data_IF_536381991588
#
_entry.id   IF_536381991588
#
_cell.length_a   1.000
_cell.length_b   1.000
_cell.length_c   1.000
_cell.angle_alpha   90.00
_cell.angle_beta   90.00
_cell.angle_gamma   90.00
#
_symmetry.space_group_name_H-M   'P 1'
#
loop_
_entity.id
_entity.type
_entity.pdbx_description
1 polymer ?
#
# COMPACT_ATOMS: atom_id res chain seq x y z
N UNK A 1 -2.11 -10.19 4.30
CA UNK A 1 -0.89 -10.86 2.97
C UNK A 1 0.14 -10.10 2.87
N UNK A 2 0.39 -8.74 3.72
CA UNK A 2 1.01 -7.62 3.89
C UNK A 2 2.13 -8.33 4.76
N UNK A 3 3.30 -9.03 4.81
CA UNK A 3 4.30 -9.65 5.46
C UNK A 3 4.17 -11.36 5.77
N UNK A 4 3.68 -11.63 4.41
CA UNK A 4 3.48 -13.24 4.24
C UNK A 4 4.42 -13.88 3.90
N UNK A 5 5.52 -13.06 3.73
CA UNK A 5 7.07 -13.57 2.78
C UNK A 5 6.98 -15.07 3.68
N UNK A 6 7.97 -15.94 1.79
CA UNK A 6 8.58 -16.95 1.78
C UNK A 6 9.15 -17.54 2.47
N UNK A 7 9.07 -18.51 3.51
CA UNK A 7 10.44 -19.17 4.09
C UNK A 7 11.23 -20.34 3.31
N UNK A 8 11.72 -19.45 2.79
CA UNK A 8 12.93 -20.68 1.74
C UNK A 8 14.01 -20.84 2.93
N UNK A 9 14.47 -21.86 3.64
CA UNK A 9 15.09 -21.84 4.66
C UNK A 9 16.77 -21.62 3.64
N UNK A 10 17.47 -20.35 4.41
CA UNK A 10 18.78 -20.60 4.12
C UNK A 10 19.66 -19.60 5.25
N UNK A 11 20.98 -20.37 5.41
CA UNK A 11 21.91 -20.81 6.61
C UNK A 11 22.22 -18.99 6.88
N UNK A 12 22.37 -19.11 8.31
CA UNK A 12 23.14 -17.91 9.10
C UNK A 12 24.55 -17.74 9.07
N UNK A 13 24.95 -16.77 9.09
CA UNK A 13 25.81 -16.33 9.76
C UNK A 13 26.42 -14.81 10.11
N UNK A 14 27.13 -14.50 10.69
CA UNK A 14 27.56 -14.08 11.89
C UNK A 14 27.19 -12.77 12.64
N UNK A 15 26.98 -12.07 14.09
CA UNK A 15 26.95 -10.73 14.96
C UNK A 15 27.95 -10.48 14.90
N UNK A 16 28.09 -8.73 15.15
CA UNK A 16 28.08 -7.70 15.68
C UNK A 16 28.12 -7.13 17.07
N UNK A 17 28.63 -7.30 18.22
CA UNK A 17 28.66 -6.63 19.27
C UNK A 17 28.90 -5.43 19.55
N UNK A 18 28.86 -4.49 19.99
CA UNK A 18 28.05 -4.04 21.14
C UNK A 18 28.23 -2.01 21.45
N UNK A 19 28.09 -2.36 22.75
CA UNK A 19 28.20 -0.59 23.23
C UNK A 19 26.86 0.59 23.16
N UNK A 20 26.20 0.85 23.86
CA UNK A 20 26.25 1.65 25.45
C UNK A 20 25.38 2.35 25.54
N UNK A 21 24.90 1.93 27.08
CA UNK A 21 23.70 2.12 28.14
C UNK A 21 24.23 3.92 28.72
N UNK A 22 23.30 4.81 28.69
CA UNK A 22 23.49 5.61 29.89
C UNK A 22 21.83 6.15 30.24
N UNK A 23 21.88 5.98 31.10
CA UNK A 23 20.35 6.64 32.41
C UNK A 23 20.23 8.18 32.39
N UNK A 24 19.29 8.39 33.11
CA UNK A 24 18.97 9.56 34.04
C UNK A 24 17.94 9.74 34.10
N UNK A 25 17.02 9.60 35.03
CA UNK A 25 16.26 10.13 36.31
C UNK A 25 15.19 11.65 35.99
N UNK A 26 13.73 11.30 36.45
CA UNK A 26 13.15 11.90 37.14
C UNK A 26 13.13 12.73 37.66
N UNK A 27 12.31 14.09 38.25
CA UNK A 27 10.68 13.41 38.27
C UNK A 27 10.24 15.21 38.01
N UNK A 28 8.89 15.03 37.47
CA UNK A 28 8.02 15.96 38.30
C UNK A 28 6.62 15.85 38.21
N UNK A 29 5.62 16.13 39.05
CA UNK A 29 4.25 15.36 39.37
C UNK A 29 3.48 16.72 39.28
N UNK A 30 2.41 16.67 39.14
CA UNK A 30 1.54 17.65 38.72
C UNK A 30 0.95 18.70 39.64
N UNK A 31 0.53 19.87 39.33
CA UNK A 31 -0.33 21.08 40.18
C UNK A 31 -1.97 20.78 39.20
N UNK A 32 -3.08 20.59 40.21
CA UNK A 32 -4.52 20.72 39.84
C UNK A 32 -5.30 22.27 40.13
N UNK A 33 -6.42 21.86 39.89
CA UNK A 33 -7.40 23.01 39.72
C UNK A 33 -7.34 23.96 38.66
N UNK A 34 -9.09 23.54 38.46
CA UNK A 34 -9.47 25.44 37.76
C UNK A 34 -10.80 24.99 36.73
N UNK A 35 -11.98 24.09 37.27
CA UNK A 35 -13.21 24.03 37.29
C UNK A 35 -13.80 25.80 37.16
N UNK A 36 -14.56 25.49 35.81
CA UNK A 36 -15.27 26.36 35.30
C UNK A 36 -15.83 26.23 33.88
N UNK A 37 -17.41 25.85 34.08
CA UNK A 37 -17.57 26.19 32.40
C UNK A 37 -18.90 26.90 32.62
N UNK A 38 -19.21 27.98 32.11
CA UNK A 38 -20.97 28.23 31.85
C UNK A 38 -21.23 28.30 30.40
N UNK A 39 -22.52 27.91 30.19
CA UNK A 39 -23.49 27.14 29.55
C UNK A 39 -23.56 28.13 28.27
N UNK A 40 -23.87 27.81 27.19
CA UNK A 40 -24.05 28.08 25.34
C UNK A 40 -25.63 27.60 25.62
N UNK A 41 -26.12 28.10 24.88
CA UNK A 41 -27.40 28.12 24.49
C UNK A 41 -27.78 27.23 23.43
N UNK A 42 -28.78 26.24 23.65
CA UNK A 42 -29.13 25.00 22.54
C UNK A 42 -29.63 25.77 21.25
N UNK A 43 -28.85 26.27 20.33
CA UNK A 43 -29.52 26.77 19.19
C UNK A 43 -29.68 25.50 18.34
N UNK A 44 -31.68 25.61 18.41
CA UNK A 44 -32.40 24.57 17.53
C UNK A 44 -32.45 24.46 16.37
N UNK A 45 -31.65 24.62 15.65
CA UNK A 45 -31.87 24.53 13.90
C UNK A 45 -30.75 23.30 13.62
N UNK A 46 -31.21 22.19 12.84
CA UNK A 46 -30.46 20.85 12.43
C UNK A 46 -30.59 20.74 10.92
N UNK A 47 -30.91 22.20 10.44
CA UNK A 47 -30.33 22.13 8.88
C UNK A 47 -29.02 22.85 8.37
N UNK A 48 -27.91 22.51 7.66
CA UNK A 48 -26.75 22.95 7.47
C UNK A 48 -26.97 24.03 6.49
N UNK A 49 -26.94 25.06 6.93
CA UNK A 49 -26.77 26.27 5.74
C UNK A 49 -25.97 25.82 4.35
N UNK A 50 -26.19 25.59 2.95
CA UNK A 50 -26.34 25.61 2.29
C UNK A 50 -24.98 26.32 1.39
N UNK A 51 -25.13 27.21 1.93
CA UNK A 51 -24.40 28.47 1.60
C UNK A 51 -22.61 28.31 2.32
N UNK A 52 -22.53 27.27 3.40
CA UNK A 52 -21.02 27.02 4.05
C UNK A 52 -20.78 26.14 3.56
N UNK A 53 -19.85 26.32 2.31
CA UNK A 53 -18.78 25.00 2.10
C UNK A 53 -18.63 24.05 3.68
N UNK A 54 -19.09 23.14 3.56
CA UNK A 54 -18.22 22.39 4.52
C UNK A 54 -17.10 21.71 4.05
N UNK A 55 -15.94 21.55 5.31
CA UNK A 55 -15.06 20.76 4.62
C UNK A 55 -15.16 19.35 4.37
N UNK A 56 -14.18 18.95 3.54
CA UNK A 56 -14.32 17.21 3.19
C UNK A 56 -13.02 16.84 3.96
N UNK A 57 -13.60 15.73 4.56
CA UNK A 57 -12.35 14.51 4.91
C UNK A 57 -12.09 14.01 3.86
N UNK A 58 -10.80 13.82 3.94
CA UNK A 58 -9.89 12.57 3.37
C UNK A 58 -9.50 11.63 4.15
N UNK A 59 -9.59 10.69 3.93
CA UNK A 59 -9.36 9.26 4.73
C UNK A 59 -8.92 8.44 4.30
N UNK A 60 -7.33 8.76 3.81
CA UNK A 60 -6.53 7.55 3.84
C UNK A 60 -6.09 6.51 4.37
N UNK A 61 -6.00 5.71 3.25
CA UNK A 61 -6.82 4.05 4.03
C UNK A 61 -5.23 3.15 3.95
N UNK A 62 -4.92 2.60 4.46
CA UNK A 62 -3.41 1.64 4.59
C UNK A 62 -3.63 0.54 5.37
N UNK A 63 -2.93 -0.50 4.61
CA UNK A 63 -2.78 -1.84 6.29
C UNK A 63 -1.99 -1.81 7.40
N UNK A 64 -1.60 -0.46 7.34
CA UNK A 64 -0.20 0.00 8.68
C UNK A 64 0.73 -1.25 9.06
N UNK A 65 1.35 -0.84 10.08
CA UNK A 65 2.48 -2.10 10.25
C UNK A 65 2.62 -2.13 11.75
N UNK A 66 3.52 -3.21 12.42
CA UNK A 66 4.34 -3.27 14.04
C UNK A 66 5.54 -2.45 13.47
N UNK A 67 5.14 -1.38 14.61
CA UNK A 67 6.56 -0.36 14.90
C UNK A 67 7.19 -0.94 16.09
N UNK A 68 7.22 -2.12 16.46
CA UNK A 68 8.16 -2.84 17.13
C UNK A 68 7.87 -4.37 17.45
N UNK A 69 8.65 -5.37 17.38
CA UNK A 69 8.67 -6.97 17.61
C UNK A 69 7.64 -7.46 18.40
N UNK A 70 7.25 -6.77 19.56
CA UNK A 70 6.38 -6.94 20.15
C UNK A 70 5.14 -6.76 19.53
N UNK A 71 4.62 -6.22 18.49
CA UNK A 71 3.37 -6.03 17.75
C UNK A 71 3.27 -6.89 16.92
N UNK A 72 4.22 -7.73 16.57
CA UNK A 72 4.18 -8.55 15.25
C UNK A 72 2.95 -9.23 15.25
N UNK A 73 2.92 -10.04 16.28
CA UNK A 73 1.79 -10.89 16.55
C UNK A 73 0.71 -10.42 16.94
N UNK A 74 -0.27 -9.69 17.35
CA UNK A 74 -1.41 -8.47 17.66
C UNK A 74 -1.85 -8.19 16.12
N UNK A 75 -0.69 -7.82 14.97
CA UNK A 75 -0.58 -7.33 13.91
C UNK A 75 -1.36 -8.59 12.91
N UNK A 76 -0.37 -9.10 12.99
CA UNK A 76 -1.12 -11.07 12.19
C UNK A 76 -2.14 -11.24 12.69
N UNK A 77 -2.61 -11.10 14.06
CA UNK A 77 -3.89 -11.76 14.31
C UNK A 77 -4.97 -10.44 14.04
N UNK A 78 -5.10 -9.52 13.46
CA UNK A 78 -5.72 -8.54 13.05
C UNK A 78 -5.96 -9.11 11.62
N UNK A 79 -4.99 -9.08 10.64
CA UNK A 79 -5.00 -10.37 9.57
C UNK A 79 -5.20 -11.02 9.39
N UNK A 80 -5.30 -12.11 9.82
CA UNK A 80 -6.41 -13.51 9.96
C UNK A 80 -7.16 -13.72 10.29
N UNK A 81 -7.55 -12.51 11.30
CA UNK A 81 -9.02 -12.25 11.79
C UNK A 81 -10.03 -10.93 10.49
N UNK A 82 -9.91 -10.68 9.23
CA UNK A 82 -10.19 -10.09 8.32
C UNK A 82 -10.77 -11.14 7.33
N UNK A 83 -12.50 -11.54 7.24
CA UNK A 83 -13.24 -12.34 6.46
C UNK A 83 -12.52 -11.96 4.95
N UNK A 84 -12.74 -10.35 4.47
CA UNK A 84 -12.37 -9.90 3.05
C UNK A 84 -10.32 -10.56 2.40
N UNK A 85 -10.18 -10.80 3.51
CA UNK A 85 -8.79 -11.01 3.21
C UNK A 85 -8.41 -12.48 3.05
N UNK A 86 -8.88 -13.40 4.20
CA UNK A 86 -8.96 -15.02 4.23
C UNK A 86 -9.90 -15.36 4.86
N UNK A 87 -10.53 -16.21 3.39
CA UNK A 87 -11.70 -17.36 3.50
C UNK A 87 -11.36 -18.42 4.75
N UNK A 88 -11.94 -18.14 5.86
CA UNK A 88 -11.77 -19.02 6.87
C UNK A 88 -12.90 -18.93 7.02
N UNK A 89 -13.55 -20.04 7.43
CA UNK A 89 -14.83 -20.36 8.19
C UNK A 89 -15.25 -19.49 9.71
N UNK A 90 -15.88 -18.95 10.27
CA UNK A 90 -16.02 -17.97 11.22
C UNK A 90 -15.83 -18.61 12.20
N UNK A 91 -16.40 -19.43 12.57
CA UNK A 91 -15.85 -20.21 13.79
C UNK A 91 -14.56 -20.96 14.16
N UNK A 92 -14.13 -21.03 13.27
CA UNK A 92 -12.28 -20.97 12.74
C UNK A 92 -11.41 -20.13 13.31
N UNK A 93 -11.97 -19.39 12.66
CA UNK A 93 -11.28 -17.80 12.67
C UNK A 93 -10.14 -17.70 13.61
N UNK A 94 -11.28 -17.48 14.93
CA UNK A 94 -10.14 -16.90 15.91
C UNK A 94 -9.21 -18.13 16.68
N UNK A 95 -9.42 -19.24 16.10
CA UNK A 95 -8.26 -20.36 16.56
C UNK A 95 -7.16 -20.25 15.45
N UNK A 96 -7.40 -19.92 14.21
CA UNK A 96 -6.71 -20.50 13.30
C UNK A 96 -5.86 -19.28 13.70
N UNK A 97 -6.48 -17.79 13.63
CA UNK A 97 -5.79 -16.28 13.58
C UNK A 97 -4.91 -16.59 14.74
N UNK A 98 -5.25 -16.99 15.95
CA UNK A 98 -4.26 -16.86 17.14
C UNK A 98 -3.01 -18.15 16.89
N UNK A 99 -3.39 -19.71 16.41
CA UNK A 99 -2.27 -20.08 15.97
C UNK A 99 -1.18 -19.36 15.12
N UNK A 100 -1.82 -18.95 13.77
CA UNK A 100 -0.80 -19.32 12.85
C UNK A 100 -0.19 -17.36 12.81
N UNK A 101 -0.69 -16.81 14.09
CA UNK A 101 -0.11 -15.25 14.32
C UNK A 101 1.46 -15.67 15.09
N UNK A 102 0.82 -16.54 16.13
CA UNK A 102 1.96 -17.01 17.45
C UNK A 102 3.15 -17.74 16.54
N UNK A 103 2.47 -18.37 15.41
CA UNK A 103 3.70 -19.09 14.66
C UNK A 103 4.65 -18.19 13.53
N UNK A 104 4.19 -17.03 13.20
CA UNK A 104 4.54 -16.27 12.01
C UNK A 104 5.10 -15.16 12.62
N UNK A 105 4.64 -14.75 14.11
CA UNK A 105 5.41 -13.68 14.59
C UNK A 105 6.97 -13.07 14.49
N UNK A 106 7.66 -14.57 14.66
CA UNK A 106 8.97 -14.38 14.72
C UNK A 106 9.95 -14.56 13.61
N UNK A 107 8.93 -14.57 12.33
CA UNK A 107 9.56 -14.64 11.33
C UNK A 107 9.34 -13.25 10.74
N UNK A 108 8.35 -12.90 11.11
CA UNK A 108 7.98 -10.99 10.61
C UNK A 108 8.50 -10.05 11.09
N UNK A 109 8.89 -10.71 12.99
CA UNK A 109 10.28 -9.58 13.37
C UNK A 109 11.45 -9.68 12.73
N UNK A 110 11.78 -11.28 12.32
CA UNK A 110 13.25 -11.38 12.05
C UNK A 110 13.10 -10.41 10.36
N UNK A 111 12.23 -10.18 9.37
CA UNK A 111 11.96 -9.29 8.26
C UNK A 111 12.16 -7.87 8.68
N UNK A 112 11.22 -7.49 9.38
CA UNK A 112 11.80 -6.15 9.64
C UNK A 112 13.20 -5.66 10.57
N UNK A 113 13.81 -6.79 11.08
CA UNK A 113 14.96 -6.49 11.61
C UNK A 113 16.32 -7.29 10.74
N UNK A 114 16.23 -7.80 9.48
CA UNK A 114 16.97 -7.71 8.05
C UNK A 114 15.98 -5.98 7.31
N UNK A 115 15.52 -5.80 7.65
CA UNK A 115 14.62 -4.26 6.64
C UNK A 115 15.47 -3.01 7.38
N UNK A 116 16.55 -3.31 8.74
CA UNK A 116 17.01 -2.24 9.35
C UNK A 116 15.90 -1.27 10.19
N UNK A 117 14.86 -1.50 9.88
CA UNK A 117 13.66 -0.63 10.88
C UNK A 117 12.28 -1.47 10.89
N UNK A 118 11.69 -0.94 11.50
CA UNK A 118 10.13 -1.67 12.02
C UNK A 118 9.09 -0.89 10.58
N UNK A 119 7.96 -0.85 10.45
CA UNK A 119 7.42 -0.93 9.57
C UNK A 119 7.26 1.16 9.32
N UNK A 120 7.24 1.87 7.70
CA UNK A 120 7.83 2.59 8.12
C UNK A 120 6.31 3.33 7.25
N UNK A 121 5.34 2.03 6.95
CA UNK A 121 4.02 2.74 6.47
C UNK A 121 3.04 3.94 7.30
N UNK A 122 2.86 3.97 8.05
CA UNK A 122 2.06 5.00 8.98
C UNK A 122 3.14 6.38 9.29
N UNK A 123 4.73 6.33 8.67
CA UNK A 123 5.33 7.92 8.67
C UNK A 123 5.00 7.75 6.94
N UNK A 124 5.09 6.96 6.00
CA UNK A 124 4.88 7.10 4.26
C UNK A 124 3.49 7.92 4.55
N UNK A 125 2.28 7.10 4.69
CA UNK A 125 0.93 7.41 4.43
C UNK A 125 0.30 8.82 5.33
N UNK A 126 1.40 8.75 6.37
CA UNK A 126 1.22 10.47 6.77
C UNK A 126 1.73 11.78 6.20
N UNK A 127 2.98 11.67 5.47
CA UNK A 127 3.59 12.01 4.74
C UNK A 127 3.11 12.57 3.71
N UNK A 128 2.62 11.48 2.79
CA UNK A 128 1.48 11.58 1.68
C UNK A 128 0.17 12.60 1.93
N UNK A 129 -0.29 12.15 3.75
CA UNK A 129 -1.73 12.41 4.03
C UNK A 129 -1.08 14.22 3.78
N UNK A 130 -0.02 14.83 4.52
CA UNK A 130 0.31 16.16 4.37
C UNK A 130 0.29 17.00 3.04
N UNK A 131 1.04 16.14 2.11
CA UNK A 131 1.22 16.50 0.91
C UNK A 131 -0.07 16.55 0.28
N UNK A 132 -0.35 15.61 0.20
CA UNK A 132 -2.66 15.97 -0.41
C UNK A 132 -2.86 17.15 0.14
N UNK A 133 -3.19 17.22 1.44
CA UNK A 133 -4.02 18.44 1.92
C UNK A 133 -3.45 19.79 1.72
N UNK A 134 -2.16 19.83 1.43
CA UNK A 134 -1.76 21.00 0.54
C UNK A 134 -1.56 20.92 -0.61
N UNK A 135 -1.60 20.01 -1.40
CA UNK A 135 -1.84 20.03 -2.59
C UNK A 135 -3.59 20.26 -3.06
N UNK A 136 -4.23 20.01 -2.32
CA UNK A 136 -6.06 19.95 -2.04
C UNK A 136 -6.41 21.66 -1.80
N UNK A 137 -5.70 21.98 -1.07
CA UNK A 137 -6.06 23.74 -0.57
C UNK A 137 -7.08 23.57 0.81
N UNK A 138 -7.55 24.69 0.67
CA UNK A 138 -8.93 25.05 1.11
C UNK A 138 -10.00 24.20 1.32
N UNK A 139 -10.51 24.01 2.28
CA UNK A 139 -11.85 23.19 2.28
C UNK A 139 -11.73 21.70 2.41
N UNK A 140 -10.48 21.08 2.45
CA UNK A 140 -9.89 19.82 2.48
C UNK A 140 -9.61 19.58 3.91
N UNK A 141 -9.64 18.03 4.68
CA UNK A 141 -8.45 17.33 5.64
C UNK A 141 -8.45 16.22 5.83
N UNK A 142 -7.06 15.81 5.48
CA UNK A 142 -6.38 14.61 5.61
C UNK A 142 -6.49 13.88 6.88
N UNK A 143 -7.03 13.15 6.89
CA UNK A 143 -6.95 11.51 8.42
C UNK A 143 -5.99 10.29 7.68
N UNK A 144 -5.76 9.56 8.48
CA UNK A 144 -4.81 8.55 8.09
C UNK A 144 -5.50 7.31 9.08
N UNK A 145 -5.86 6.25 8.13
CA UNK A 145 -6.91 5.13 8.98
C UNK A 145 -6.29 4.17 8.35
N UNK A 146 -5.68 3.09 9.68
CA UNK A 146 -4.97 1.97 8.96
C UNK A 146 -5.79 0.55 9.46
N UNK A 147 -5.96 -0.73 8.38
CA UNK A 147 -6.89 -1.60 8.48
C UNK A 147 -6.32 -2.39 9.67
N UNK A 148 -4.97 -2.46 9.61
CA UNK A 148 -4.29 -4.17 10.50
C UNK A 148 -3.53 -3.79 11.77
N UNK A 149 -3.14 -2.08 11.40
CA UNK A 149 -2.73 -1.53 13.00
C UNK A 149 -3.02 -0.03 13.25
N UNK A 150 -2.42 0.67 14.12
CA UNK A 150 -2.83 1.90 14.57
C UNK A 150 -2.74 2.75 13.51
N UNK A 151 -2.99 4.18 13.84
CA UNK A 151 -4.52 4.62 13.95
C UNK A 151 -5.36 3.66 13.31
N UNK A 152 -6.56 3.48 14.08
CA UNK A 152 -7.02 1.61 13.40
C UNK A 152 -8.62 2.93 12.46
N UNK A 153 -8.93 2.77 11.38
CA UNK A 153 -10.22 3.07 10.72
C UNK A 153 -10.95 3.02 11.08
N UNK A 154 -11.38 2.56 11.88
CA UNK A 154 -12.93 2.90 12.97
C UNK A 154 -12.48 4.15 13.61
N UNK A 155 -11.16 4.19 14.59
CA UNK A 155 -10.91 5.15 15.45
C UNK A 155 -10.73 6.46 14.57
N UNK A 156 -10.52 6.42 13.63
CA UNK A 156 -10.22 8.00 12.59
C UNK A 156 -11.70 8.25 11.81
N UNK A 157 -12.54 7.17 11.66
CA UNK A 157 -13.92 7.43 11.55
C UNK A 157 -14.53 8.40 12.58
N UNK A 158 -14.55 7.61 13.78
CA UNK A 158 -15.15 8.27 14.91
C UNK A 158 -14.42 9.78 15.31
N UNK A 159 -12.97 9.73 14.57
CA UNK A 159 -12.78 11.68 15.02
C UNK A 159 -12.98 12.13 13.90
N UNK A 160 -12.95 11.80 12.45
CA UNK A 160 -14.09 12.71 11.31
C UNK A 160 -15.29 13.08 11.60
N UNK A 161 -15.72 11.82 12.32
CA UNK A 161 -17.60 12.16 13.00
C UNK A 161 -17.59 13.23 13.84
N UNK A 162 -16.98 13.30 14.88
CA UNK A 162 -16.78 14.20 15.93
C UNK A 162 -16.03 15.47 15.41
N UNK A 163 -16.08 15.57 14.86
CA UNK A 163 -14.93 16.99 13.84
C UNK A 163 -16.09 17.57 12.76
N UNK A 164 -17.20 17.09 12.68
CA UNK A 164 -18.54 17.09 11.95
C UNK A 164 -18.31 17.83 10.35
N UNK A 165 -17.28 16.84 10.16
CA UNK A 165 -17.13 16.76 8.54
C UNK A 165 -18.78 16.01 7.86
N UNK A 166 -19.10 16.91 6.84
CA UNK A 166 -20.40 16.27 5.85
C UNK A 166 -20.20 15.93 5.30
N UNK A 167 -18.96 15.50 4.49
CA UNK A 167 -18.75 14.36 3.95
C UNK A 167 -17.28 13.94 4.03
N UNK A 168 -17.21 12.55 3.39
CA UNK A 168 -16.03 11.86 3.58
C UNK A 168 -15.76 10.97 2.22
N UNK A 169 -14.38 11.48 1.81
CA UNK A 169 -13.68 10.92 0.52
C UNK A 169 -12.79 9.45 1.40
N UNK A 170 -13.02 8.29 1.14
CA UNK A 170 -12.61 7.23 1.30
C UNK A 170 -11.65 7.27 0.22
N UNK A 171 -10.15 7.04 0.48
CA UNK A 171 -8.58 6.82 -0.29
C UNK A 171 -8.22 5.57 0.10
N UNK A 172 -8.30 4.53 -0.10
CA UNK A 172 -7.31 3.54 0.05
C UNK A 172 -6.02 3.80 -0.93
N UNK A 173 -5.18 3.66 0.10
CA UNK A 173 -3.63 4.31 -0.96
C UNK A 173 -3.21 3.26 -1.63
N UNK A 174 -3.76 2.39 -2.50
CA UNK A 174 -3.83 1.21 -3.63
C UNK A 174 -3.95 1.85 -4.71
N UNK A 175 -2.50 1.84 -5.64
CA UNK A 175 -3.53 2.39 -6.88
C UNK A 175 -4.32 1.54 -7.90
N UNK A 176 -4.10 0.08 -7.58
CA UNK A 176 -4.89 -1.08 -8.23
C UNK A 176 -6.36 -1.64 -7.28
N UNK A 177 -6.84 -1.16 -7.64
CA UNK A 177 -8.43 -1.96 -6.34
C UNK A 177 -8.34 -3.55 -7.01
N UNK A 178 -8.18 -3.89 -5.58
CA UNK A 178 -8.33 -5.38 -5.26
C UNK A 178 -9.29 -5.68 -3.89
N UNK A 179 -10.26 -6.62 -3.90
CA UNK A 179 -11.24 -7.05 -3.20
C UNK A 179 -10.55 -7.45 -1.79
N UNK A 180 -9.04 -7.45 -1.73
CA UNK A 180 -8.30 -7.96 -0.52
C UNK A 180 -7.56 -7.04 -0.09
N UNK A 181 -7.45 -5.74 -0.44
CA UNK A 181 -7.09 -4.24 -0.22
C UNK A 181 -8.01 -3.49 -0.29
N UNK A 182 -8.55 -2.57 -1.33
CA UNK A 182 -9.54 -1.49 -1.32
C UNK A 182 -10.55 -1.88 -0.83
N UNK A 183 -11.03 -3.08 -1.16
CA UNK A 183 -12.23 -3.29 -0.54
C UNK A 183 -12.44 -3.76 0.48
N UNK A 184 -11.41 -4.44 1.39
CA UNK A 184 -11.56 -4.84 2.87
C UNK A 184 -11.28 -3.18 3.55
N UNK A 185 -10.63 -2.13 3.07
CA UNK A 185 -10.39 -0.99 3.71
C UNK A 185 -11.85 -0.29 3.32
N UNK A 186 -12.18 -0.34 2.67
CA UNK A 186 -13.56 0.50 2.49
C UNK A 186 -15.00 -0.26 3.33
N UNK A 187 -14.54 -1.50 3.37
CA UNK A 187 -15.72 -2.11 3.84
C UNK A 187 -15.45 -2.09 5.47
N UNK A 188 -14.27 -1.73 5.93
CA UNK A 188 -14.18 -1.47 7.18
C UNK A 188 -14.83 0.19 7.56
N UNK A 189 -14.22 0.88 7.15
CA UNK A 189 -14.68 2.56 7.03
C UNK A 189 -16.13 2.05 7.11
N UNK A 190 -16.77 1.77 5.91
CA UNK A 190 -18.14 2.11 5.77
C UNK A 190 -19.24 1.19 7.25
N UNK A 191 -18.73 -0.20 7.48
CA UNK A 191 -18.93 -0.47 8.52
C UNK A 191 -18.84 0.40 9.99
N UNK A 192 -17.33 1.09 10.13
CA UNK A 192 -17.44 1.87 11.38
C UNK A 192 -18.19 3.01 11.22
N UNK A 193 -18.36 3.57 10.17
CA UNK A 193 -19.51 4.72 9.74
C UNK A 193 -21.18 4.28 9.94
N UNK A 194 -21.37 3.18 9.77
CA UNK A 194 -22.91 2.79 9.96
C UNK A 194 -22.98 2.33 11.34
N UNK A 195 -21.80 1.94 12.34
CA UNK A 195 -22.12 2.01 13.08
C UNK A 195 -22.11 3.33 14.24
N UNK A 196 -21.27 3.66 13.75
CA UNK A 196 -21.32 5.42 14.29
C UNK A 196 -22.44 6.23 13.95
N UNK A 197 -23.61 5.57 12.63
CA UNK A 197 -24.79 6.70 12.45
C UNK A 197 -24.29 7.39 12.23
N UNK A 198 -23.34 7.56 11.26
CA UNK A 198 -23.05 8.60 9.84
C UNK A 198 -23.82 9.07 9.02
N UNK A 199 -24.48 10.39 9.18
CA UNK A 199 -25.54 10.76 8.33
C UNK A 199 -24.95 11.61 7.15
N UNK A 200 -23.72 11.60 7.35
CA UNK A 200 -23.10 12.62 5.81
C UNK A 200 -22.72 11.72 4.78
N UNK A 201 -22.25 12.15 3.73
CA UNK A 201 -22.17 11.73 2.20
C UNK A 201 -20.77 10.89 2.24
N UNK A 202 -20.32 9.52 1.78
CA UNK A 202 -19.40 8.80 1.64
C UNK A 202 -19.25 8.31 0.45
N UNK A 203 -18.19 9.06 -0.06
CA UNK A 203 -17.35 8.48 -1.53
C UNK A 203 -16.37 7.75 -1.36
N UNK A 204 -16.48 6.75 -2.08
CA UNK A 204 -15.41 5.57 -2.70
C UNK A 204 -14.25 6.17 -3.66
N UNK A 205 -12.94 6.40 -3.26
CA UNK A 205 -11.86 5.83 -5.11
C UNK A 205 -11.38 4.83 -4.67
N UNK A 206 -12.35 4.05 -5.33
CA UNK A 206 -11.87 2.34 -6.01
C UNK A 206 -9.99 2.27 -5.99
N UNK A 207 -9.95 3.21 -7.34
CA UNK A 207 -8.55 3.16 -7.51
C UNK A 207 -8.04 4.37 -8.06
N UNK A 208 -6.62 4.49 -8.63
CA UNK A 208 -6.12 5.59 -9.31
C UNK A 208 -5.03 5.40 -10.18
N UNK A 209 -4.63 4.05 -10.43
CA UNK A 209 -3.79 3.40 -11.36
C UNK A 209 -3.52 4.59 -12.53
N UNK A 210 -4.59 5.01 -13.26
CA UNK A 210 -4.93 5.87 -14.13
C UNK A 210 -4.58 6.92 -14.40
N UNK A 211 -4.25 7.56 -13.22
CA UNK A 211 -3.93 9.13 -12.87
C UNK A 211 -2.56 9.25 -13.70
N UNK A 212 -2.64 10.17 -14.37
CA UNK A 212 -1.99 11.01 -15.28
C UNK A 212 -0.39 11.16 -14.56
N UNK A 213 -0.54 11.37 -13.13
CA UNK A 213 0.41 12.11 -12.32
C UNK A 213 1.24 10.97 -11.03
N UNK A 214 0.37 9.71 -11.63
CA UNK A 214 1.19 8.26 -11.26
C UNK A 214 1.78 7.63 -12.87
N UNK A 215 1.65 7.64 -13.49
CA UNK A 215 1.75 7.10 -14.53
C UNK A 215 2.87 7.75 -15.35
N UNK A 216 2.99 8.84 -15.43
CA UNK A 216 4.06 10.19 -15.29
C UNK A 216 5.42 9.72 -14.70
N UNK A 217 4.91 10.02 -13.38
CA UNK A 217 6.24 9.80 -12.22
C UNK A 217 6.95 8.60 -12.43
N UNK A 218 5.82 7.84 -12.51
CA UNK A 218 6.39 6.05 -12.64
C UNK A 218 7.55 6.11 -13.71
N UNK A 219 6.78 6.21 -14.79
CA UNK A 219 7.77 6.52 -16.58
C UNK A 219 8.62 7.05 -16.23
N UNK A 220 8.66 8.24 -16.12
CA UNK A 220 10.30 9.13 -15.32
C UNK A 220 11.09 8.67 -14.99
N UNK A 221 10.95 7.87 -13.46
CA UNK A 221 12.26 7.40 -13.03
C UNK A 221 12.52 5.44 -13.31
N UNK A 222 11.74 5.25 -13.81
CA UNK A 222 12.03 4.30 -15.23
C UNK A 222 12.98 4.24 -16.32
N UNK A 223 12.47 5.71 -16.87
CA UNK A 223 13.10 6.10 -17.93
C UNK A 223 15.02 6.84 -17.18
N UNK A 224 14.75 7.43 -16.36
CA UNK A 224 15.71 7.96 -15.32
C UNK A 224 17.10 6.81 -14.82
N UNK A 225 16.47 5.63 -14.27
CA UNK A 225 17.01 4.32 -14.19
C UNK A 225 17.73 4.25 -15.80
N UNK A 226 17.23 3.61 -16.40
CA UNK A 226 17.41 3.18 -17.75
C UNK A 226 18.37 4.28 -18.13
N UNK A 227 18.41 5.30 -17.78
CA UNK A 227 19.60 6.24 -18.88
C UNK A 227 21.05 6.51 -18.32
N UNK A 228 20.38 5.75 -16.50
CA UNK A 228 22.07 5.81 -15.97
C UNK A 228 22.45 3.96 -16.03
N UNK A 229 22.12 2.68 -16.51
CA UNK A 229 22.08 1.56 -16.47
C UNK A 229 22.75 1.46 -17.50
N UNK A 230 23.66 -0.07 -17.71
CA UNK A 230 24.25 -0.44 -18.92
C UNK A 230 23.43 -1.16 -19.61
N UNK A 231 24.07 -1.01 -21.10
CA UNK A 231 23.37 -1.41 -22.20
C UNK A 231 23.12 -2.72 -21.68
N UNK A 232 21.77 -3.00 -22.36
CA UNK A 232 21.18 -5.43 -21.71
C UNK A 232 20.71 -4.99 -20.72
N UNK A 233 19.89 -3.38 -20.09
CA UNK A 233 19.09 -3.23 -19.08
C UNK A 233 17.83 -3.76 -18.95
N UNK A 234 17.47 -4.89 -18.06
CA UNK A 234 15.95 -5.16 -18.41
C UNK A 234 15.16 -4.94 -16.98
N UNK A 235 13.77 -4.55 -17.20
CA UNK A 235 13.04 -3.80 -16.71
C UNK A 235 11.91 -4.89 -15.89
N UNK A 236 11.95 -5.12 -14.38
CA UNK A 236 10.96 -6.11 -13.67
C UNK A 236 10.08 -5.35 -13.17
N UNK A 237 9.00 -5.51 -13.95
CA UNK A 237 7.90 -4.54 -12.72
C UNK A 237 7.20 -5.77 -11.93
N UNK A 238 7.01 -5.43 -10.45
CA UNK A 238 7.04 -6.68 -9.70
C UNK A 238 5.81 -6.26 -8.93
N UNK A 239 4.72 -6.59 -8.65
CA UNK A 239 3.19 -6.45 -7.87
C UNK A 239 3.29 -7.63 -7.13
N UNK A 240 2.10 -7.60 -6.11
CA UNK A 240 2.13 -8.59 -5.20
C UNK A 240 1.10 -9.73 -5.88
N UNK A 241 1.74 -10.61 -5.55
CA UNK A 241 0.64 -12.09 -5.82
C UNK A 241 -1.00 -11.98 -5.49
N UNK A 242 -1.87 -12.34 -5.79
CA UNK A 242 -3.03 -13.37 -5.88
C UNK A 242 -3.61 -15.06 -5.92
N UNK A 243 -4.04 -15.44 -5.50
CA UNK A 243 -4.17 -16.38 -5.54
C UNK A 243 -5.29 -16.70 -7.19
N UNK A 244 -4.84 -17.74 -7.73
CA UNK A 244 -5.71 -17.57 -8.81
C UNK A 244 -7.74 -17.47 -8.99
N UNK A 245 -7.82 -18.45 -7.68
CA UNK A 245 -9.24 -18.07 -7.41
C UNK A 245 -10.15 -17.00 -7.08
N UNK A 246 -8.91 -16.22 -6.61
CA UNK A 246 -9.33 -14.42 -6.28
C UNK A 246 -9.27 -13.67 -7.33
N UNK A 247 -7.80 -14.13 -8.10
CA UNK A 247 -7.63 -13.39 -9.37
C UNK A 247 -8.54 -13.23 -10.55
N UNK A 248 -9.41 -14.48 -10.55
CA UNK A 248 -10.07 -14.54 -11.79
C UNK A 248 -11.13 -13.47 -11.95
N UNK A 249 -11.49 -13.21 -10.41
CA UNK A 249 -13.04 -12.22 -10.37
C UNK A 249 -12.19 -10.43 -9.70
N UNK A 250 -11.53 -10.55 -9.93
CA UNK A 250 -10.62 -9.28 -9.15
C UNK A 250 -9.91 -8.23 -10.33
N UNK A 251 -10.61 -7.31 -9.93
CA UNK A 251 -9.86 -6.12 -11.13
C UNK A 251 -8.55 -5.86 -10.79
N UNK A 252 -7.84 -6.29 -10.12
CA UNK A 252 -6.61 -5.83 -9.90
C UNK A 252 -5.46 -6.44 -11.12
N UNK A 253 -5.39 -7.77 -11.75
CA UNK A 253 -3.95 -8.18 -12.25
C UNK A 253 -4.39 -7.18 -13.63
N UNK A 254 -5.38 -7.16 -14.13
CA UNK A 254 -5.86 -6.61 -15.35
C UNK A 254 -5.61 -4.40 -15.18
N UNK A 255 -5.70 -4.56 -14.03
CA UNK A 255 -5.10 -2.59 -13.89
C UNK A 255 -4.05 -2.60 -13.47
N UNK A 256 -3.00 -3.63 -12.78
CA UNK A 256 -1.40 -3.99 -12.91
C UNK A 256 -1.16 -3.61 -14.32
N UNK A 257 -1.45 -5.03 -15.40
CA UNK A 257 -1.58 -4.96 -16.47
C UNK A 257 -1.52 -3.43 -17.30
N UNK A 258 -2.37 -3.05 -17.40
CA UNK A 258 -2.66 -1.81 -17.80
C UNK A 258 -2.23 -0.90 -17.28
N UNK A 259 -1.70 -0.61 -16.14
CA UNK A 259 -0.12 0.14 -15.66
C UNK A 259 0.91 0.41 -16.49
N UNK A 260 0.84 -1.73 -16.29
CA UNK A 260 2.78 -2.00 -16.83
C UNK A 260 2.81 -1.74 -18.52
N UNK A 261 1.58 -1.47 -19.50
CA UNK A 261 1.48 -1.18 -20.68
C UNK A 261 1.90 -0.17 -20.58
N UNK A 262 1.22 1.03 -19.85
CA UNK A 262 0.76 2.55 -20.50
C UNK A 262 2.68 3.03 -19.71
N UNK A 263 2.82 2.31 -18.84
CA UNK A 263 4.63 3.09 -18.72
C UNK A 263 5.35 2.20 -19.75
N UNK A 264 5.37 1.37 -20.16
CA UNK A 264 6.20 0.68 -20.90
C UNK A 264 5.90 1.60 -22.42
N UNK A 265 4.65 1.83 -22.70
CA UNK A 265 4.43 2.43 -23.90
C UNK A 265 5.58 3.84 -23.95
N UNK A 266 5.47 4.64 -22.90
CA UNK A 266 5.57 6.20 -22.59
C UNK A 266 7.40 6.00 -22.24
N UNK A 267 7.67 4.34 -21.95
CA UNK A 267 9.06 4.81 -21.62
C UNK A 267 9.42 4.21 -22.87
N UNK A 268 8.72 3.06 -23.54
CA UNK A 268 9.42 2.66 -24.97
C UNK A 268 10.34 1.03 -24.54
N UNK A 269 9.68 0.50 -23.71
CA UNK A 269 9.64 -0.85 -23.28
C UNK A 269 9.52 -2.42 -24.26
N UNK A 270 10.20 -2.87 -24.52
CA UNK A 270 9.58 -4.13 -25.18
C UNK A 270 8.88 -4.97 -23.62
N UNK A 271 7.86 -4.94 -23.49
CA UNK A 271 6.77 -6.06 -22.42
C UNK A 271 7.02 -7.57 -22.84
N UNK A 272 7.32 -8.31 -22.33
CA UNK A 272 7.10 -10.04 -22.62
C UNK A 272 5.63 -10.49 -22.74
N UNK A 273 4.82 -10.86 -23.51
CA UNK A 273 3.24 -10.84 -23.33
C UNK A 273 3.12 -11.77 -22.39
N UNK A 274 1.94 -11.75 -21.51
CA UNK A 274 1.37 -12.06 -20.44
C UNK A 274 -0.03 -12.51 -20.48
N UNK A 275 -0.59 -13.88 -20.32
CA UNK A 275 -1.69 -14.36 -19.94
C UNK A 275 -1.94 -14.28 -18.30
N UNK A 276 -3.57 -13.74 -18.18
CA UNK A 276 -3.77 -13.90 -16.83
C UNK A 276 -5.39 -13.71 -16.60
N UNK A 277 -4.90 -14.60 -15.44
CA UNK A 277 -6.94 -15.59 -15.74
C UNK A 277 -7.93 -14.51 -15.22
N UNK A 278 -8.75 -14.73 -15.97
CA UNK A 278 -10.15 -13.84 -15.88
C UNK A 278 -9.88 -12.18 -16.44
N UNK A 279 -8.67 -11.71 -16.80
CA UNK A 279 -8.60 -10.37 -18.04
C UNK A 279 -8.41 -10.68 -19.49
N UNK A 280 -9.32 -9.89 -20.26
CA UNK A 280 -8.90 -9.95 -21.12
C UNK A 280 -7.82 -10.14 -22.32
N UNK A 281 -7.26 -10.83 -23.29
CA UNK A 281 -6.12 -10.27 -23.82
C UNK A 281 -5.82 -8.54 -24.18
N UNK A 282 -4.33 -8.57 -23.82
CA UNK A 282 -4.06 -7.09 -23.86
C UNK A 282 -2.91 -7.32 -25.29
N UNK A 283 -3.34 -5.68 -26.08
CA UNK A 283 -2.48 -5.17 -27.04
C UNK A 283 -0.63 -5.18 -26.29
N UNK A 284 0.21 -6.19 -26.06
CA UNK A 284 1.64 -5.58 -26.38
C UNK A 284 2.53 -4.68 -27.06
N UNK A 285 2.99 -3.84 -27.21
CA UNK A 285 3.58 -2.89 -28.04
C UNK A 285 4.54 -3.67 -28.99
N UNK A 286 4.77 -3.35 -30.05
CA UNK A 286 5.00 -4.68 -30.92
C UNK A 286 6.74 -4.58 -30.86
N UNK A 287 7.23 -5.56 -30.94
CA UNK A 287 9.04 -5.50 -30.49
C UNK A 287 9.47 -4.49 -31.41
N UNK A 288 10.39 -3.57 -31.24
CA UNK A 288 10.87 -2.73 -32.26
C UNK A 288 12.41 -2.72 -31.48
N UNK A 289 13.32 -3.34 -32.55
CA UNK A 289 14.97 -2.99 -32.42
C UNK A 289 15.25 -3.08 -31.08
N UNK A 290 16.50 -2.20 -30.42
CA UNK A 290 17.10 -2.08 -29.16
C UNK A 290 16.01 -1.67 -28.16
N UNK A 291 15.31 -1.92 -27.69
CA UNK A 291 14.18 -1.59 -26.71
C UNK A 291 14.73 -2.46 -25.69
N UNK A 292 14.65 -1.72 -24.37
CA UNK A 292 14.91 -2.90 -23.31
C UNK A 292 13.54 -3.34 -23.36
N UNK A 293 14.00 -4.80 -22.88
CA UNK A 293 13.33 -5.70 -22.61
C UNK A 293 12.26 -5.66 -21.05
N UNK A 294 11.52 -5.98 -21.08
CA UNK A 294 10.59 -5.76 -19.48
C UNK A 294 9.58 -6.81 -19.57
N UNK A 295 9.49 -7.44 -17.96
CA UNK A 295 8.35 -8.27 -17.67
C UNK A 295 7.60 -8.06 -16.41
N UNK A 296 6.70 -8.20 -16.51
CA UNK A 296 5.57 -8.60 -15.40
C UNK A 296 5.55 -9.58 -14.50
N UNK A 297 6.14 -9.52 -13.08
CA UNK A 297 5.90 -11.05 -12.26
C UNK A 297 5.47 -10.55 -10.83
N UNK A 298 4.76 -11.61 -10.15
CA UNK A 298 4.31 -11.37 -9.03
C UNK A 298 5.09 -12.01 -7.85
N UNK A 299 4.96 -11.16 -6.94
CA UNK A 299 5.52 -11.61 -6.04
C UNK A 299 4.81 -12.44 -4.56
N UNK A 300 5.33 -12.68 -3.31
CA UNK A 300 4.99 -13.21 -2.09
C UNK A 300 4.01 -14.24 -2.24
N UNK A 301 3.95 -14.98 -3.04
CA UNK A 301 3.80 -16.90 -3.32
C UNK A 301 3.24 -17.37 -2.11
N UNK A 302 2.37 -17.36 -2.02
CA UNK A 302 2.20 -18.33 -0.17
C UNK A 302 1.66 -19.54 -0.30
N UNK A 303 1.94 -20.75 0.39
CA UNK A 303 1.45 -22.15 0.49
C UNK A 303 1.12 -22.79 -0.64
N UNK A 304 0.16 -23.64 -0.90
CA UNK A 304 0.50 -24.65 -2.03
C UNK A 304 -0.66 -24.42 -3.16
N UNK A 305 -0.98 -23.01 -3.02
CA UNK A 305 -2.66 -22.69 -3.73
C UNK A 305 -1.92 -22.53 -5.04
N UNK A 306 -2.65 -22.47 -6.23
CA UNK A 306 -2.42 -21.83 -7.70
C UNK A 306 -2.24 -20.04 -7.47
N UNK A 307 -1.14 -19.47 -7.60
CA UNK A 307 -1.07 -17.81 -7.86
C UNK A 307 -0.95 -17.65 -9.23
N UNK A 308 -1.25 -16.43 -9.49
CA UNK A 308 -0.39 -15.92 -10.55
C UNK A 308 0.75 -16.21 -10.55
N UNK A 309 1.13 -16.41 -12.34
CA UNK A 309 2.36 -16.53 -12.55
C UNK A 309 2.50 -15.53 -13.71
N UNK A 310 3.89 -15.48 -13.84
CA UNK A 310 5.30 -15.90 -13.58
C UNK A 310 5.50 -15.18 -12.38
N UNK A 311 5.89 -15.83 -11.22
CA UNK A 311 6.55 -15.35 -10.28
C UNK A 311 7.76 -15.03 -10.62
N UNK A 312 8.31 -13.85 -9.34
CA UNK A 312 9.61 -13.23 -9.49
C UNK A 312 10.94 -14.12 -9.71
N UNK A 313 10.51 -14.80 -8.77
CA UNK A 313 11.46 -15.95 -8.69
C UNK A 313 11.94 -16.56 -10.14
N UNK A 314 11.01 -17.03 -10.70
CA UNK A 314 11.21 -17.53 -12.18
C UNK A 314 11.29 -16.84 -12.89
N UNK A 315 11.11 -15.81 -13.14
CA UNK A 315 12.00 -14.38 -14.18
C UNK A 315 13.27 -14.24 -13.68
N UNK A 316 13.64 -14.35 -12.60
CA UNK A 316 15.23 -13.56 -12.26
C UNK A 316 15.85 -14.91 -12.77
N UNK A 317 15.23 -16.33 -12.66
CA UNK A 317 15.80 -17.54 -12.91
C UNK A 317 16.50 -17.14 -14.62
N UNK A 318 15.27 -17.78 -15.11
CA UNK A 318 15.18 -17.56 -16.49
C UNK A 318 16.23 -16.50 -17.11
N UNK A 319 16.12 -15.11 -16.64
CA UNK A 319 16.78 -14.22 -17.03
C UNK A 319 18.16 -14.28 -16.75
N UNK A 320 18.71 -15.05 -15.79
CA UNK A 320 19.97 -15.55 -15.34
C UNK A 320 20.31 -16.31 -16.61
N UNK A 321 19.45 -17.37 -17.18
CA UNK A 321 19.92 -18.42 -18.00
C UNK A 321 20.45 -17.67 -19.55
N UNK A 322 19.40 -16.65 -19.56
CA UNK A 322 19.46 -15.75 -20.50
C UNK A 322 21.00 -14.66 -20.58
N UNK A 323 21.15 -14.80 -19.63
CA UNK A 323 22.71 -13.97 -18.89
C UNK A 323 22.80 -12.44 -18.95
N UNK A 324 21.36 -12.28 -18.46
CA UNK A 324 21.00 -10.20 -18.15
C UNK A 324 21.96 -10.15 -16.92
N UNK A 325 22.69 -9.40 -16.67
CA UNK A 325 23.83 -8.71 -16.21
C UNK A 325 23.03 -7.63 -15.28
N UNK A 326 21.97 -6.90 -15.58
CA UNK A 326 21.82 -5.69 -14.79
C UNK A 326 19.85 -6.01 -14.92
N UNK A 327 19.37 -5.17 -13.78
CA UNK A 327 18.00 -5.18 -13.72
C UNK A 327 17.46 -3.91 -13.24
N UNK A 328 16.43 -3.66 -13.74
CA UNK A 328 15.77 -2.10 -13.05
C UNK A 328 14.42 -2.61 -12.59
N UNK A 329 14.30 -3.26 -10.99
CA UNK A 329 13.81 -3.82 -10.17
C UNK A 329 12.16 -2.34 -9.96
N UNK A 330 10.92 -2.84 -10.46
CA UNK A 330 10.06 -1.60 -9.99
C UNK A 330 9.13 -2.15 -9.33
N UNK A 331 8.58 -1.42 -8.44
CA UNK A 331 7.13 -1.66 -7.44
C UNK A 331 6.07 -1.38 -7.87
N UNK A 332 5.57 -1.65 -9.28
CA UNK A 332 4.01 -1.02 -9.98
C UNK A 332 2.92 -1.42 -8.91
N UNK A 333 2.86 -1.56 -7.84
CA UNK A 333 1.98 -1.68 -7.15
C UNK A 333 1.97 -1.20 -5.84
N UNK A 334 2.84 -0.05 -5.68
CA UNK A 334 2.90 0.43 -3.97
C UNK A 334 3.44 1.73 -4.61
N UNK A 335 2.72 2.86 -3.44
CA UNK A 335 3.10 4.38 -3.35
C UNK A 335 4.10 4.29 -1.96
N UNK A 336 3.76 3.72 -1.56
CA UNK A 336 4.95 3.68 -0.21
C UNK A 336 5.75 2.32 0.19
N UNK A 337 6.99 3.00 0.32
CA UNK A 337 7.95 2.04 1.06
C UNK A 337 7.28 1.37 2.21
N UNK A 338 7.40 -0.13 2.33
CA UNK A 338 7.05 -1.36 3.12
C UNK A 338 7.77 -2.25 3.24
N UNK A 339 7.39 -3.57 4.22
CA UNK A 339 8.08 -4.85 4.34
C UNK A 339 8.28 -5.26 3.24
N UNK A 340 6.81 -5.63 1.50
CA UNK A 340 6.93 -6.10 0.51
C UNK A 340 8.00 -5.37 -0.55
N UNK A 341 8.50 -4.15 -0.07
CA UNK A 341 9.60 -3.21 -1.02
C UNK A 341 11.15 -3.69 -0.40
N UNK A 342 11.21 -2.88 0.71
CA UNK A 342 12.26 -2.98 1.51
C UNK A 342 12.89 -4.52 2.08
N UNK A 343 12.11 -5.67 2.47
CA UNK A 343 12.80 -6.78 2.47
C UNK A 343 12.35 -7.53 1.27
N UNK A 344 10.96 -7.85 0.74
CA UNK A 344 11.21 -8.63 -0.21
C UNK A 344 12.00 -8.32 -1.92
N UNK A 345 11.60 -7.24 -2.06
CA UNK A 345 12.41 -6.75 -3.35
C UNK A 345 14.05 -6.48 -3.11
N UNK A 346 14.30 -5.55 -1.71
CA UNK A 346 15.46 -5.26 -1.39
C UNK A 346 16.78 -7.16 -1.02
N UNK A 347 16.03 -7.46 -0.01
CA UNK A 347 16.67 -8.64 0.93
C UNK A 347 16.40 -9.44 -0.12
N UNK A 348 15.26 -9.74 -0.03
CA UNK A 348 14.52 -11.70 -1.00
C UNK A 348 14.81 -11.72 -2.31
N UNK A 349 14.56 -10.77 -3.28
CA UNK A 349 15.16 -10.71 -4.74
C UNK A 349 15.75 -10.02 -5.35
N UNK A 350 16.18 -8.77 -4.59
CA UNK A 350 17.44 -8.32 -4.97
C UNK A 350 18.49 -9.40 -4.32
N UNK A 351 18.62 -10.19 -3.49
CA UNK A 351 19.54 -11.03 -3.10
C UNK A 351 19.52 -12.14 -3.63
N UNK A 352 18.41 -12.55 -4.25
CA UNK A 352 18.47 -13.30 -5.40
C UNK A 352 19.08 -13.51 -6.52
N UNK A 353 18.92 -12.38 -7.26
CA UNK A 353 19.31 -11.22 -8.45
C UNK A 353 20.74 -11.91 -8.13
N UNK A 354 21.50 -10.69 -7.29
CA UNK A 354 23.28 -10.75 -6.81
C UNK A 354 23.36 -12.34 -6.56
N UNK A 355 23.05 -13.40 -6.22
CA UNK A 355 23.37 -14.59 -6.18
C UNK A 355 23.14 -15.17 -7.75
N UNK A 356 22.41 -14.86 -8.10
CA UNK A 356 22.50 -15.28 -9.63
C UNK A 356 23.42 -14.64 -10.70
N UNK A 357 24.06 -13.35 -10.45
CA UNK A 357 25.35 -13.07 -10.73
C UNK A 357 24.46 -11.26 -12.09
N UNK A 358 23.08 -11.11 -11.11
CA UNK A 358 22.88 -9.56 -11.94
C UNK A 358 23.13 -8.84 -10.69
N UNK A 359 23.27 -7.69 -11.14
CA UNK A 359 23.20 -6.45 -10.27
C UNK A 359 21.67 -5.84 -10.69
N UNK A 360 21.29 -5.20 -9.34
CA UNK A 360 19.93 -4.34 -9.03
C UNK A 360 19.85 -3.21 -8.64
N UNK A 361 19.23 -2.37 -9.69
CA UNK A 361 19.01 -1.09 -9.24
C UNK A 361 17.13 -1.12 -8.73
N UNK A 362 16.41 -0.77 -7.46
CA UNK A 362 15.56 -1.01 -6.94
C UNK A 362 15.17 0.23 -7.37
N UNK A 363 13.91 0.31 -7.90
CA UNK A 363 13.64 1.92 -7.99
C UNK A 363 12.32 2.34 -6.41
N UNK A 364 12.82 3.38 -5.52
CA UNK A 364 11.88 3.64 -4.38
C UNK A 364 10.12 4.30 -5.24
N UNK A 365 9.39 3.66 -4.40
CA UNK A 365 8.38 4.20 -4.53
C UNK A 365 7.97 5.42 -4.65
N UNK A 366 6.77 5.78 -4.88
CA UNK A 366 6.14 7.57 -5.43
C UNK A 366 6.51 8.28 -3.88
N UNK A 367 6.04 7.38 -3.01
CA UNK A 367 6.18 8.87 -1.91
C UNK A 367 5.29 9.89 -2.37
N UNK A 368 6.04 11.25 -2.04
CA UNK A 368 5.24 12.37 -2.11
C UNK A 368 5.64 13.07 -3.23
N UNK A 369 6.10 12.30 -4.19
CA UNK A 369 6.22 12.95 -6.02
C UNK A 369 5.16 13.60 -6.12
N UNK A 370 6.05 14.74 -6.41
CA UNK A 370 4.44 16.09 -6.83
C UNK A 370 3.44 15.48 -7.81
N UNK A 371 4.28 15.43 -8.81
CA UNK A 371 3.12 15.33 -10.21
C UNK A 371 2.44 13.74 -9.46
N UNK A 372 2.78 12.74 -8.61
CA UNK A 372 1.72 11.73 -8.35
C UNK A 372 0.66 12.42 -7.02
N UNK A 373 1.26 13.33 -6.48
CA UNK A 373 0.51 13.65 -5.11
C UNK A 373 -0.50 14.84 -5.87
N UNK A 374 -0.25 15.41 -7.01
CA UNK A 374 -0.98 16.58 -7.77
C UNK A 374 -2.13 15.34 -8.40
N UNK A 375 -1.88 14.36 -9.23
CA UNK A 375 -2.52 13.35 -9.76
C UNK A 375 -3.58 12.78 -9.14
N UNK A 376 -3.29 12.56 -7.36
CA UNK A 376 -4.13 12.14 -6.61
C UNK A 376 -4.96 12.89 -6.16
N UNK A 377 -4.82 14.72 -5.76
CA UNK A 377 -5.42 15.59 -5.88
C UNK A 377 -7.00 15.88 -6.44
N UNK A 378 -6.44 15.97 -7.61
CA UNK A 378 -7.53 15.79 -8.72
C UNK A 378 -8.24 14.81 -8.95
N UNK A 379 -7.84 13.29 -8.36
CA UNK A 379 -8.59 12.43 -8.33
C UNK A 379 -9.86 12.49 -7.02
N UNK A 380 -9.24 13.28 -5.81
CA UNK A 380 -10.01 13.37 -4.99
C UNK A 380 -11.26 14.48 -5.33
N UNK A 381 -10.81 15.28 -6.50
CA UNK A 381 -11.59 16.71 -6.28
C UNK A 381 -12.68 15.95 -7.09
N UNK A 382 -12.16 14.93 -8.13
CA UNK A 382 -13.42 14.55 -9.04
C UNK A 382 -14.26 13.27 -8.15
N UNK A 383 -13.96 12.81 -7.37
CA UNK A 383 -14.75 12.10 -6.44
C UNK A 383 -15.39 12.82 -5.49
N UNK A 384 -14.75 14.07 -4.92
CA UNK A 384 -15.85 15.00 -3.95
C UNK A 384 -16.98 15.49 -4.71
N UNK A 385 -16.57 16.03 -5.87
CA UNK A 385 -17.80 16.35 -6.74
C UNK A 385 -17.88 18.25 -6.37
N UNK A 386 -18.91 19.01 -6.72
CA UNK A 386 -18.62 20.25 -6.82
C UNK A 386 -19.12 20.43 -5.27
N UNK A 387 -18.94 21.30 -4.61
CA UNK A 387 -19.37 21.85 -3.22
C UNK A 387 -21.05 22.10 -3.27
N UNK A 388 -21.99 21.51 -2.21
CA UNK A 388 -23.36 21.95 -2.51
C UNK A 388 -24.20 20.60 -3.04
N UNK A 389 -23.51 20.18 -3.95
CA UNK A 389 -24.43 18.73 -4.32
C UNK A 389 -24.50 17.94 -3.22
N UNK A 390 -26.10 17.74 -2.45
CA UNK A 390 -26.51 16.24 -1.89
C UNK A 390 -27.40 15.68 -3.38
N UNK A 391 -27.42 14.56 -3.54
CA UNK A 391 -28.06 13.95 -4.63
C UNK A 391 -29.54 13.60 -4.05
#
# INVERSE_FOLDING_TARGET
MAGMACTGDFPSSPRFEGFGSARMRSDEKPRNAGNLSPHLPISSSTHPDPSKAFPTAVLLMNYGGPTRPQECRPYLRNIFMDPDLIPIPGLLRPLVASLVSRRRAPVLARNYQAMGQFSPTLRETTAQAKALEAALGEGFRCFVGMRYWKPYIAEVCLEIKASGFARIVLLPIYPHESVTTTGSSIHEARRALKSLHYGGEVVDVRSFWEEEGYLGSLSDRVREALSRSPAGTRVLFSSHGLPVSVAAGDPYPGQVLDTVLAVSRRVGLALEPIDLPGVAPRNFPPRGGAQPAAALAWQSKVGPMKWLEPSVETVLERWAEEKVRHIVLVPVAFVNEHSETLYELDVLYGGMARKLGMSVDRLPTLGTDPAFIEGLAGRVRRAAGPPGFSP
#
